data_IF_976877383299
#
_entry.id   IF_976877383299
#
_cell.length_a   1.000
_cell.length_b   1.000
_cell.length_c   1.000
_cell.angle_alpha   90.00
_cell.angle_beta   90.00
_cell.angle_gamma   90.00
#
_symmetry.space_group_name_H-M   'P 1'
#
loop_
_entity.id
_entity.type
_entity.pdbx_description
1 polymer ?
#
# COMPACT_ATOMS: atom_id res chain seq x y z
N UNK A 1 -14.40 16.18 15.84
CA UNK A 1 -14.48 14.60 16.43
C UNK A 1 -14.45 13.95 15.33
N UNK A 2 -13.05 12.90 15.28
CA UNK A 2 -12.77 11.54 14.18
C UNK A 2 -13.27 10.59 14.74
N UNK A 3 -14.50 10.35 13.04
CA UNK A 3 -15.19 9.27 13.05
C UNK A 3 -14.68 8.04 13.66
N UNK A 4 -15.50 7.19 14.12
CA UNK A 4 -14.84 6.06 15.07
C UNK A 4 -15.04 5.06 13.91
N UNK A 5 -13.60 4.14 14.22
CA UNK A 5 -12.97 2.95 13.30
C UNK A 5 -12.20 3.88 12.42
N UNK A 6 -11.75 4.94 11.93
CA UNK A 6 -10.40 4.90 11.15
C UNK A 6 -9.11 5.04 11.80
N UNK A 7 -8.22 4.52 11.13
CA UNK A 7 -6.95 4.92 11.34
C UNK A 7 -6.14 6.22 11.57
N UNK A 8 -6.03 6.59 12.78
CA UNK A 8 -5.06 7.82 13.47
C UNK A 8 -4.39 8.41 12.16
N UNK A 9 -4.68 9.31 11.64
CA UNK A 9 -3.54 10.82 11.17
C UNK A 9 -2.17 11.33 12.13
N UNK A 10 -0.99 10.66 11.82
CA UNK A 10 0.12 11.38 12.86
C UNK A 10 0.45 13.03 12.49
N UNK A 11 0.74 13.70 13.61
CA UNK A 11 1.54 14.58 13.36
C UNK A 11 2.90 14.40 13.40
N UNK A 12 3.84 15.09 12.74
CA UNK A 12 5.22 14.90 12.20
C UNK A 12 5.81 15.01 13.59
N UNK A 13 5.29 15.24 14.58
CA UNK A 13 6.42 15.07 16.22
C UNK A 13 5.91 13.77 16.68
N UNK A 14 4.57 13.22 16.57
CA UNK A 14 4.18 11.98 16.79
C UNK A 14 4.77 10.68 15.90
N UNK A 15 4.78 11.44 14.42
CA UNK A 15 5.78 10.31 13.50
C UNK A 15 7.41 10.23 13.95
N UNK A 16 8.14 11.43 14.26
CA UNK A 16 8.95 11.62 15.04
C UNK A 16 9.68 10.70 16.21
N UNK A 17 8.52 10.92 17.27
CA UNK A 17 8.38 9.92 18.16
C UNK A 17 8.36 8.50 18.29
N UNK A 18 7.85 8.22 17.10
CA UNK A 18 7.79 6.33 16.60
C UNK A 18 9.19 6.46 16.04
N UNK A 19 9.64 6.90 15.31
CA UNK A 19 11.13 6.95 14.47
C UNK A 19 12.10 6.94 15.69
N UNK A 20 11.82 8.01 16.77
CA UNK A 20 13.21 7.51 17.89
C UNK A 20 12.81 6.88 18.46
N UNK A 21 11.72 5.93 18.82
CA UNK A 21 11.13 4.88 19.32
C UNK A 21 11.86 3.25 18.83
N UNK A 22 11.36 3.29 17.69
CA UNK A 22 12.30 2.41 16.85
C UNK A 22 13.76 2.29 16.88
N UNK A 23 14.42 3.14 17.01
CA UNK A 23 16.19 2.92 17.82
C UNK A 23 16.23 2.08 18.42
N UNK A 24 15.63 2.10 19.38
CA UNK A 24 15.73 1.16 20.97
C UNK A 24 15.70 -0.34 20.31
N UNK A 25 14.99 -0.25 19.45
CA UNK A 25 14.23 -1.72 19.20
C UNK A 25 14.88 -2.42 18.24
N UNK A 26 14.72 -3.96 17.79
CA UNK A 26 15.77 -4.66 16.89
C UNK A 26 15.41 -4.35 15.42
N UNK A 27 16.33 -4.48 14.68
CA UNK A 27 16.23 -4.14 13.39
C UNK A 27 15.60 -2.93 13.14
N UNK A 28 16.46 -1.50 13.34
CA UNK A 28 16.17 -0.41 14.09
C UNK A 28 16.26 0.31 12.07
N UNK A 29 17.04 0.23 11.16
CA UNK A 29 16.95 0.76 10.08
C UNK A 29 15.73 -0.02 8.77
N UNK A 30 15.23 -1.76 9.23
CA UNK A 30 14.39 -2.11 8.62
C UNK A 30 12.88 -1.48 9.26
N UNK A 31 12.90 -1.47 10.11
CA UNK A 31 11.51 -0.71 11.21
C UNK A 31 10.99 0.75 10.48
N UNK A 32 12.48 1.78 10.72
CA UNK A 32 12.34 3.10 10.43
C UNK A 32 11.96 2.95 8.66
N UNK A 33 12.39 2.05 7.78
CA UNK A 33 11.76 1.76 6.35
C UNK A 33 10.47 1.69 6.73
N UNK A 34 10.12 0.66 7.28
CA UNK A 34 8.92 0.45 6.82
C UNK A 34 7.87 1.64 7.12
N UNK A 35 8.16 2.21 8.57
CA UNK A 35 7.18 3.41 8.53
C UNK A 35 7.43 4.25 7.55
N UNK A 36 8.63 4.97 7.15
CA UNK A 36 8.98 5.77 6.21
C UNK A 36 8.14 5.37 4.81
N UNK A 37 8.31 4.32 4.16
CA UNK A 37 7.26 3.75 3.18
C UNK A 37 6.33 3.97 3.40
N UNK A 38 5.58 3.70 4.20
CA UNK A 38 3.80 4.01 4.59
C UNK A 38 4.08 5.31 4.81
N UNK A 39 4.13 5.96 5.21
CA UNK A 39 3.91 6.99 5.64
C UNK A 39 4.26 8.46 4.53
N UNK A 40 5.70 8.34 4.00
CA UNK A 40 5.61 8.75 2.28
C UNK A 40 5.44 8.74 0.95
N UNK A 41 4.94 7.37 1.12
CA UNK A 41 4.71 6.50 -0.18
C UNK A 41 3.19 5.96 -0.23
N UNK A 42 2.57 5.84 0.95
CA UNK A 42 1.60 5.94 0.93
C UNK A 42 1.02 4.10 0.91
N UNK A 43 2.00 3.18 0.73
CA UNK A 43 2.04 2.00 0.43
C UNK A 43 1.20 1.37 1.75
N UNK A 44 0.18 0.48 1.32
CA UNK A 44 -0.62 -0.63 1.69
C UNK A 44 0.31 -1.72 2.45
N UNK A 45 0.64 -2.40 3.08
CA UNK A 45 1.10 -3.49 4.26
C UNK A 45 1.29 -4.95 3.07
N UNK A 46 -0.07 -4.82 2.25
CA UNK A 46 0.35 -5.88 1.08
C UNK A 46 1.01 -5.67 0.36
N UNK A 47 1.20 -4.36 -0.44
CA UNK A 47 2.25 -3.90 -1.20
C UNK A 47 3.67 -3.75 -0.82
N UNK A 48 3.84 -3.29 0.37
CA UNK A 48 4.97 -3.46 1.03
C UNK A 48 5.91 -4.75 1.14
N UNK A 49 4.65 -5.90 2.22
CA UNK A 49 5.39 -7.06 2.05
C UNK A 49 5.38 -7.91 0.28
N UNK A 50 5.80 -7.00 -0.73
CA UNK A 50 5.82 -7.64 -1.85
C UNK A 50 6.66 -7.22 -2.35
N UNK A 51 7.46 -6.06 -1.94
CA UNK A 51 8.96 -5.30 -2.69
C UNK A 51 9.69 -5.96 -2.88
N UNK A 52 10.42 -5.63 -3.65
CA UNK A 52 11.82 -6.98 -4.25
C UNK A 52 12.84 -5.60 -3.67
N UNK A 53 14.10 -5.93 -4.41
CA UNK A 53 15.32 -5.26 -4.32
C UNK A 53 15.21 -4.47 -5.57
N UNK A 54 15.10 -5.01 -6.67
CA UNK A 54 14.84 -3.96 -7.71
C UNK A 54 13.47 -2.97 -7.80
N UNK A 55 12.86 -3.28 -7.65
CA UNK A 55 11.65 -1.68 -7.22
C UNK A 55 12.27 -0.62 -6.73
N UNK A 56 13.45 -0.60 -5.68
CA UNK A 56 14.17 0.27 -5.08
C UNK A 56 15.12 1.03 -5.75
N UNK A 57 16.06 0.06 -6.26
CA UNK A 57 17.19 -0.29 -6.36
C UNK A 57 17.99 -0.73 -7.47
N UNK A 58 18.90 -0.92 -7.91
CA UNK A 58 19.71 -1.14 -8.80
C UNK A 58 21.04 -2.00 -8.11
N UNK A 59 21.14 -3.25 -8.35
CA UNK A 59 22.75 -3.77 -7.51
C UNK A 59 23.47 -3.71 -8.89
N UNK A 60 25.06 -3.70 -8.92
CA UNK A 60 26.16 -3.65 -9.55
C UNK A 60 27.36 -3.48 -9.00
N UNK A 61 28.39 -4.36 -9.04
CA UNK A 61 29.18 -4.00 -8.41
C UNK A 61 30.17 -2.92 -8.86
N UNK A 62 30.32 -2.00 -10.20
CA UNK A 62 30.27 -1.00 -10.25
C UNK A 62 30.09 0.14 -9.37
N UNK A 63 28.66 0.18 -8.62
CA UNK A 63 28.34 1.15 -7.84
C UNK A 63 29.17 1.05 -6.42
N UNK A 64 29.49 2.40 -6.19
CA UNK A 64 30.48 1.93 -4.71
C UNK A 64 29.92 1.70 -3.69
N UNK A 65 28.67 1.51 -3.18
CA UNK A 65 27.76 0.73 -2.43
C UNK A 65 27.64 -0.53 -2.55
N UNK A 66 27.83 -0.84 -3.78
CA UNK A 66 27.13 -2.13 -4.89
C UNK A 66 25.84 -1.91 -5.05
N UNK A 67 25.40 -0.64 -5.04
CA UNK A 67 23.58 -0.60 -5.43
C UNK A 67 23.61 1.00 -5.62
N UNK A 68 22.49 1.41 -6.84
CA UNK A 68 21.87 2.81 -6.51
C UNK A 68 20.66 2.36 -6.63
N UNK A 69 20.12 3.45 -6.01
CA UNK A 69 18.65 3.69 -5.35
C UNK A 69 18.06 4.37 -6.91
N UNK A 70 17.16 4.17 -7.29
CA UNK A 70 16.08 4.61 -8.36
C UNK A 70 15.60 5.97 -7.92
N UNK A 71 15.57 6.57 -9.05
CA UNK A 71 14.48 7.99 -8.73
C UNK A 71 13.04 7.61 -8.66
N UNK A 72 12.43 6.50 -8.99
CA UNK A 72 11.18 6.24 -9.50
C UNK A 72 11.12 4.61 -8.68
N UNK A 73 10.30 4.36 -7.59
CA UNK A 73 9.74 2.84 -7.41
C UNK A 73 8.90 2.89 -8.07
N UNK A 74 9.09 1.44 -9.12
CA UNK A 74 7.68 0.75 -10.21
C UNK A 74 6.86 0.04 -8.63
N UNK A 75 5.98 0.27 -8.79
CA UNK A 75 4.25 -0.68 -7.79
C UNK A 75 3.45 -1.27 -8.87
N UNK A 76 4.22 -2.75 -9.10
CA UNK A 76 3.39 -3.68 -10.33
C UNK A 76 2.00 -3.33 -9.79
N UNK A 77 0.56 -3.49 -10.68
CA UNK A 77 -0.55 -4.02 -10.34
C UNK A 77 -1.01 -5.39 -9.80
N UNK A 78 0.23 -5.97 -10.12
CA UNK A 78 0.14 -7.06 -9.74
C UNK A 78 0.42 -7.85 -7.91
N UNK A 79 1.02 -6.56 -7.45
CA UNK A 79 1.07 -6.26 -5.94
C UNK A 79 -0.39 -5.72 -5.17
N UNK A 80 -1.28 -5.59 -5.89
CA UNK A 80 -2.76 -5.18 -5.38
C UNK A 80 -3.50 -6.76 -5.03
N UNK A 81 -4.69 -6.11 -3.93
CA UNK A 81 -5.75 -7.35 -3.39
C UNK A 81 -4.94 -8.64 -4.32
N UNK A 82 -5.50 -9.68 -3.69
CA UNK A 82 -5.09 -11.35 -3.98
C UNK A 82 -4.03 -12.12 -4.15
N UNK A 83 -2.54 -10.98 -4.47
CA UNK A 83 -1.23 -11.17 -5.00
C UNK A 83 -0.89 -11.65 -3.67
N UNK A 84 -0.53 -12.71 -3.76
CA UNK A 84 0.53 -13.87 -3.04
C UNK A 84 2.01 -13.93 -3.07
N UNK A 85 2.62 -13.18 -1.79
CA UNK A 85 4.41 -12.87 -2.05
C UNK A 85 4.66 -14.42 -1.92
N UNK A 86 4.18 -15.25 -1.43
CA UNK A 86 4.91 -16.62 -1.47
C UNK A 86 4.52 -17.56 -2.52
N UNK A 87 3.50 -16.76 -3.66
CA UNK A 87 3.09 -18.06 -5.10
C UNK A 87 4.10 -17.65 -5.74
N UNK A 88 5.14 -16.29 -5.81
CA UNK A 88 6.05 -16.05 -6.83
C UNK A 88 7.19 -17.07 -6.60
N UNK A 89 7.40 -18.01 -5.50
CA UNK A 89 8.31 -18.82 -5.04
C UNK A 89 8.21 -20.45 -5.43
N UNK A 90 6.82 -20.74 -6.74
CA UNK A 90 6.29 -21.52 -6.89
C UNK A 90 6.26 -21.63 -8.22
N UNK A 91 6.26 -22.93 -9.33
CA UNK A 91 6.04 -23.09 -10.92
C UNK A 91 4.24 -24.11 -10.44
N UNK A 92 3.56 -23.22 -9.35
CA UNK A 92 1.94 -23.76 -9.14
C UNK A 92 1.01 -22.84 -10.38
N UNK A 93 0.53 -23.52 -11.00
CA UNK A 93 -0.59 -23.48 -12.19
C UNK A 93 -1.37 -23.19 -10.89
N UNK A 94 -2.25 -21.46 -10.74
CA UNK A 94 -2.90 -21.12 -9.49
C UNK A 94 -4.31 -21.68 -10.00
N UNK A 95 -4.72 -22.89 -10.23
CA UNK A 95 -6.00 -23.59 -10.26
C UNK A 95 -7.11 -23.27 -9.22
N UNK A 96 -7.85 -22.44 -9.47
CA UNK A 96 -9.16 -21.39 -8.99
C UNK A 96 -10.12 -22.57 -8.30
N UNK A 97 -9.96 -23.26 -7.10
CA UNK A 97 -10.81 -23.86 -6.02
C UNK A 97 -12.08 -23.61 -5.50
N UNK A 98 -12.18 -22.20 -5.98
CA UNK A 98 -13.26 -21.34 -5.21
C UNK A 98 -13.94 -20.41 -5.76
N UNK A 99 -15.31 -20.09 -5.53
CA UNK A 99 -16.25 -19.23 -6.62
C UNK A 99 -17.22 -18.46 -5.02
N UNK A 100 -16.84 -17.28 -4.89
CA UNK A 100 -18.16 -16.84 -4.48
C UNK A 100 -19.14 -15.59 -5.22
N UNK A 101 -20.53 -15.99 -4.67
CA UNK A 101 -21.22 -15.03 -5.51
C UNK A 101 -22.83 -14.97 -4.42
N UNK A 102 -23.49 -13.93 -4.42
CA UNK A 102 -24.42 -13.53 -3.74
C UNK A 102 -25.46 -14.29 -3.80
N UNK A 103 -26.32 -14.25 -3.27
CA UNK A 103 -28.02 -15.39 -2.92
C UNK A 103 -28.14 -15.25 -4.46
N UNK A 104 -28.79 -13.72 -4.83
CA UNK A 104 -29.62 -13.15 -5.82
C UNK A 104 -28.76 -13.74 -7.04
N UNK A 105 -27.36 -13.40 -7.40
CA UNK A 105 -26.76 -14.38 -7.97
C UNK A 105 -26.53 -15.31 -8.58
N UNK A 106 -27.17 -16.11 -7.77
CA UNK A 106 -26.95 -17.87 -7.28
C UNK A 106 -28.37 -18.39 -8.58
N UNK A 107 -29.70 -17.29 -7.63
CA UNK A 107 -30.58 -17.72 -8.27
C UNK A 107 -30.66 -17.17 -9.78
N UNK A 108 -30.14 -16.27 -9.81
CA UNK A 108 -30.21 -15.81 -11.52
C UNK A 108 -29.36 -16.93 -12.03
N UNK A 109 -28.57 -17.39 -11.95
CA UNK A 109 -27.56 -18.68 -12.50
C UNK A 109 -28.50 -19.93 -12.57
N UNK A 110 -28.90 -20.20 -11.71
CA UNK A 110 -29.73 -21.28 -11.44
C UNK A 110 -31.10 -21.54 -12.69
N UNK A 111 -31.82 -20.19 -12.37
CA UNK A 111 -32.96 -19.76 -13.34
C UNK A 111 -32.44 -20.02 -14.89
N UNK A 112 -31.18 -19.45 -15.57
CA UNK A 112 -30.56 -19.34 -16.60
C UNK A 112 -30.51 -20.66 -17.16
N UNK A 113 -29.58 -21.50 -16.28
CA UNK A 113 -28.95 -22.91 -16.29
C UNK A 113 -30.39 -23.84 -16.78
N UNK A 114 -31.40 -23.76 -15.70
CA UNK A 114 -33.11 -24.49 -16.19
C UNK A 114 -33.95 -23.77 -17.60
N UNK A 115 -33.72 -22.54 -18.06
CA UNK A 115 -33.82 -22.28 -19.28
C UNK A 115 -33.26 -22.59 -20.41
N UNK A 116 -31.70 -23.14 -20.25
CA UNK A 116 -30.94 -23.36 -21.40
C UNK A 116 -31.07 -24.72 -21.36
N UNK A 117 -31.11 -25.88 -20.05
CA UNK A 117 -31.84 -27.18 -19.88
C UNK A 117 -32.80 -27.61 -20.73
N UNK A 118 -33.88 -26.68 -21.20
CA UNK A 118 -35.16 -26.88 -21.52
C UNK A 118 -34.61 -26.75 -23.46
N UNK A 119 -33.42 -26.08 -23.90
CA UNK A 119 -33.21 -25.70 -25.00
C UNK A 119 -32.17 -26.13 -25.51
N UNK A 120 -31.49 -27.05 -25.21
CA UNK A 120 -29.78 -27.71 -25.36
C UNK A 120 -30.12 -28.85 -24.52
N UNK A 121 -29.45 -30.10 -25.49
CA UNK A 121 -29.55 -31.40 -25.21
C UNK A 121 -28.09 -31.64 -24.49
N UNK A 122 -27.26 -30.72 -24.68
CA UNK A 122 -25.83 -30.92 -23.65
C UNK A 122 -25.58 -29.87 -23.20
N UNK A 123 -25.59 -29.14 -22.00
CA UNK A 123 -25.31 -28.35 -20.85
C UNK A 123 -23.54 -28.47 -20.72
N UNK A 124 -22.89 -27.58 -20.64
CA UNK A 124 -21.05 -27.20 -20.08
C UNK A 124 -21.24 -26.55 -19.39
N UNK A 125 -20.27 -27.55 -17.90
CA UNK A 125 -20.60 -26.32 -17.19
C UNK A 125 -19.64 -25.12 -17.03
N UNK A 126 -18.93 -24.77 -17.68
CA UNK A 126 -18.17 -23.85 -17.89
C UNK A 126 -18.88 -22.60 -18.52
N UNK A 127 -19.76 -22.83 -19.30
CA UNK A 127 -20.58 -22.01 -19.92
C UNK A 127 -21.59 -21.06 -18.77
N UNK A 128 -21.38 -21.53 -17.84
CA UNK A 128 -22.00 -20.66 -16.71
C UNK A 128 -21.15 -20.67 -15.36
N UNK A 129 -19.63 -20.26 -15.91
CA UNK A 129 -19.29 -19.53 -14.77
C UNK A 129 -18.75 -18.35 -14.39
N UNK A 130 -19.08 -17.98 -13.57
CA UNK A 130 -18.81 -16.35 -13.15
C UNK A 130 -17.56 -15.42 -13.63
N UNK A 131 -17.49 -14.87 -14.11
CA UNK A 131 -16.40 -14.17 -14.89
C UNK A 131 -15.72 -13.94 -14.13
N UNK A 132 -14.16 -14.41 -14.46
CA UNK A 132 -12.97 -13.64 -13.85
C UNK A 132 -12.82 -12.25 -13.59
N UNK A 133 -13.30 -11.76 -11.92
CA UNK A 133 -13.01 -10.20 -11.66
C UNK A 133 -11.58 -10.02 -12.01
N UNK A 134 -10.92 -9.20 -13.21
CA UNK A 134 -9.77 -8.94 -13.22
C UNK A 134 -9.41 -8.17 -12.31
N UNK A 135 -7.79 -8.73 -11.53
CA UNK A 135 -7.49 -8.08 -10.84
C UNK A 135 -7.40 -5.85 -10.61
N UNK A 136 -7.96 -5.69 -10.29
CA UNK A 136 -8.48 -4.06 -10.00
C UNK A 136 -7.13 -3.33 -9.53
N UNK A 137 -6.00 -3.69 -9.93
CA UNK A 137 -4.66 -2.76 -9.63
C UNK A 137 -4.74 -1.99 -10.91
N UNK A 138 -3.77 -0.35 -10.25
CA UNK A 138 -3.02 0.10 -11.58
C UNK A 138 -1.39 0.24 -11.19
N UNK A 139 -0.75 0.16 -12.05
CA UNK A 139 0.72 0.66 -12.08
C UNK A 139 1.02 1.86 -11.26
N UNK A 140 1.72 1.58 -10.41
CA UNK A 140 2.23 3.22 -10.12
C UNK A 140 3.80 2.78 -10.23
N UNK A 141 3.67 4.51 -10.72
CA UNK A 141 5.26 5.14 -10.58
C UNK A 141 5.43 5.86 -9.43
N UNK A 142 6.37 6.00 -8.27
CA UNK A 142 6.35 6.54 -7.43
C UNK A 142 7.90 7.40 -7.17
N UNK A 143 7.71 8.68 -7.31
CA UNK A 143 9.27 9.32 -7.44
C UNK A 143 9.57 9.11 -5.96
N UNK A 144 10.76 9.04 -6.02
CA UNK A 144 11.87 8.59 -4.49
C UNK A 144 12.55 10.40 -4.35
N UNK A 145 11.97 10.75 -3.81
CA UNK A 145 12.26 12.53 -3.85
C UNK A 145 12.62 12.60 -1.82
N UNK A 146 12.03 11.88 -1.27
CA UNK A 146 12.16 12.35 0.18
C UNK A 146 13.65 12.10 0.61
N UNK A 147 14.00 12.66 1.27
CA UNK A 147 15.48 12.56 1.81
C UNK A 147 15.92 11.70 2.94
N UNK A 148 14.76 11.93 4.28
CA UNK A 148 14.96 10.77 4.88
C UNK A 148 14.10 9.60 4.75
N UNK A 149 13.65 9.38 3.64
CA UNK A 149 13.25 8.12 2.53
C UNK A 149 14.66 7.06 2.24
N UNK A 150 15.00 8.60 1.41
CA UNK A 150 16.21 8.02 0.72
C UNK A 150 17.45 7.91 1.76
N UNK A 151 17.63 8.28 2.50
CA UNK A 151 18.72 8.11 4.15
C UNK A 151 18.19 6.31 4.32
N UNK A 152 16.73 6.29 4.93
CA UNK A 152 16.12 5.52 5.33
C UNK A 152 16.50 3.99 4.52
N UNK A 153 16.45 4.09 3.25
CA UNK A 153 16.66 2.78 2.24
C UNK A 153 18.01 2.51 2.17
N UNK A 154 18.71 3.94 2.24
CA UNK A 154 20.43 3.52 2.01
C UNK A 154 20.65 2.91 3.39
N UNK A 155 20.19 3.17 4.27
CA UNK A 155 20.83 2.47 5.78
C UNK A 155 20.61 1.19 5.98
N UNK A 156 19.20 1.05 5.91
CA UNK A 156 19.19 -0.61 5.95
C UNK A 156 19.51 -1.52 4.18
N UNK A 157 19.74 -0.82 3.12
CA UNK A 157 20.43 -1.46 2.37
C UNK A 157 22.01 -2.07 2.38
N UNK A 158 22.30 -0.92 3.56
CA UNK A 158 23.88 -1.42 3.76
C UNK A 158 24.00 -2.36 5.00
N UNK A 159 23.08 -2.40 5.70
CA UNK A 159 23.05 -3.22 6.57
C UNK A 159 22.61 -4.78 5.85
N UNK A 160 21.77 -4.68 4.81
CA UNK A 160 21.47 -6.27 3.74
C UNK A 160 23.07 -6.41 3.06
N UNK A 161 24.11 -5.16 2.46
CA UNK A 161 24.57 -5.59 1.60
C UNK A 161 25.79 -6.34 2.76
N UNK A 162 26.17 -5.60 3.80
CA UNK A 162 26.55 -6.37 5.02
C UNK A 162 26.48 -8.01 5.37
N UNK A 163 25.40 -8.64 4.74
CA UNK A 163 24.95 -9.76 5.42
C UNK A 163 26.16 -10.96 4.18
N UNK A 164 26.36 -11.91 5.32
CA UNK A 164 27.44 -12.80 4.48
C UNK A 164 26.47 -13.84 3.30
N UNK A 165 25.42 -13.45 2.65
CA UNK A 165 24.41 -13.66 1.80
C UNK A 165 24.51 -12.39 0.58
N UNK A 166 25.05 -12.79 -0.98
CA UNK A 166 24.56 -11.73 -1.54
C UNK A 166 23.71 -11.24 -2.27
N UNK A 167 22.93 -10.38 -1.85
CA UNK A 167 21.89 -9.74 -2.42
C UNK A 167 20.89 -9.59 -3.88
N UNK A 168 19.90 -10.16 -4.08
CA UNK A 168 19.73 -10.37 -5.18
C UNK A 168 18.43 -9.61 -5.62
N UNK A 169 18.78 -9.09 -6.91
CA UNK A 169 17.25 -8.07 -7.71
C UNK A 169 16.03 -8.37 -6.90
N UNK A 170 15.46 -10.18 -7.24
CA UNK A 170 14.35 -10.58 -6.79
C UNK A 170 14.28 -11.16 -5.12
N UNK A 171 15.26 -10.64 -4.44
CA UNK A 171 14.73 -10.53 -3.20
C UNK A 171 14.24 -9.98 -2.41
N UNK A 172 13.42 -10.53 -1.48
CA UNK A 172 12.63 -9.38 -0.68
C UNK A 172 13.13 -8.11 -0.33
N UNK A 173 12.76 -7.24 -0.43
CA UNK A 173 13.24 -5.77 0.33
C UNK A 173 13.28 -5.85 1.66
N UNK A 174 11.79 -6.23 2.55
CA UNK A 174 11.40 -6.01 3.50
C UNK A 174 11.86 -7.41 4.19
N UNK A 175 12.76 -7.95 5.06
CA UNK A 175 12.99 -9.26 5.37
C UNK A 175 12.26 -9.74 6.90
N UNK A 176 11.52 -10.64 6.58
CA UNK A 176 10.71 -11.07 8.42
C UNK A 176 11.71 -11.50 8.68
N UNK A 177 11.14 -12.13 9.84
CA UNK A 177 12.04 -12.78 11.01
C UNK A 177 12.62 -14.13 10.79
N UNK A 178 12.12 -14.38 10.16
CA UNK A 178 12.50 -16.00 9.31
C UNK A 178 13.22 -15.75 7.81
N UNK A 179 13.94 -14.54 7.52
CA UNK A 179 14.96 -14.09 6.35
C UNK A 179 14.01 -13.87 5.00
N UNK A 180 12.95 -14.38 4.88
CA UNK A 180 11.55 -14.55 3.57
C UNK A 180 10.88 -13.44 3.72
N UNK A 181 10.23 -13.67 2.57
CA UNK A 181 8.68 -12.14 2.51
C UNK A 181 8.51 -12.15 3.78
N UNK A 182 7.94 -11.14 4.05
CA UNK A 182 6.51 -10.74 5.02
C UNK A 182 5.33 -11.65 4.42
N UNK A 183 4.73 -11.43 5.46
CA UNK A 183 2.81 -11.76 4.62
C UNK A 183 2.43 -10.72 5.33
N UNK A 184 1.30 -10.30 4.24
CA UNK A 184 0.60 -9.01 4.28
C UNK A 184 0.51 -8.89 5.94
N UNK A 185 -0.52 -9.92 6.54
CA UNK A 185 -0.64 -9.69 7.97
C UNK A 185 0.11 -9.39 9.06
N UNK A 186 1.50 -10.30 8.70
CA UNK A 186 2.43 -9.97 9.68
C UNK A 186 3.16 -8.97 9.84
N UNK A 187 3.22 -8.60 8.62
CA UNK A 187 3.69 -7.03 8.15
C UNK A 187 2.84 -6.07 8.93
N UNK A 188 1.36 -6.17 8.63
CA UNK A 188 0.35 -5.49 9.38
C UNK A 188 0.45 -5.53 10.99
N UNK A 189 0.65 -5.92 11.76
CA UNK A 189 0.49 -6.83 12.98
C UNK A 189 2.22 -6.15 13.24
N UNK A 190 3.12 -6.46 12.44
CA UNK A 190 4.67 -5.51 13.19
C UNK A 190 4.30 -4.25 12.84
N UNK A 191 3.52 -3.49 11.82
CA UNK A 191 3.27 -2.14 12.05
C UNK A 191 3.01 -1.69 13.39
N UNK A 192 1.42 -2.01 13.56
CA UNK A 192 0.65 -2.01 14.70
C UNK A 192 1.21 -2.81 16.15
N UNK A 193 2.62 -3.02 16.19
CA UNK A 193 3.21 -2.81 16.92
C UNK A 193 4.24 -1.75 17.44
N UNK A 194 4.32 -1.15 16.23
CA UNK A 194 5.58 -0.80 16.18
C UNK A 194 4.96 0.99 16.45
N UNK A 195 3.73 1.68 16.11
CA UNK A 195 2.79 2.30 16.29
C UNK A 195 2.28 2.46 17.25
N UNK A 196 1.78 1.55 18.03
CA UNK A 196 0.67 1.23 19.10
C UNK A 196 1.31 0.49 20.18
N UNK A 197 2.09 -0.53 20.24
CA UNK A 197 3.04 -0.76 21.46
C UNK A 197 4.42 -0.44 22.06
N UNK A 198 4.94 -0.17 21.15
CA UNK A 198 6.14 0.59 21.20
C UNK A 198 6.17 2.28 21.81
N UNK A 199 5.09 2.88 20.99
CA UNK A 199 5.30 4.31 20.18
C UNK A 199 3.94 5.19 20.97
N UNK A 200 2.73 3.94 21.58
CA UNK A 200 1.81 4.30 22.72
C UNK A 200 0.53 5.32 22.06
N UNK A 201 1.01 5.29 20.50
CA UNK A 201 0.00 6.11 19.27
C UNK A 201 -1.31 5.32 19.51
N UNK A 202 -2.66 5.76 20.23
CA UNK A 202 -3.62 5.20 19.87
C UNK A 202 -4.28 4.99 18.83
N UNK A 203 -4.97 4.37 18.22
CA UNK A 203 -5.88 3.61 17.06
C UNK A 203 -4.89 4.17 15.55
N UNK A 204 -3.67 3.73 15.83
CA UNK A 204 -2.96 3.84 14.44
C UNK A 204 -2.50 2.38 14.23
N UNK A 205 -2.34 1.83 12.98
CA UNK A 205 -2.60 0.96 12.15
C UNK A 205 -1.42 0.68 11.11
N UNK A 206 -1.77 -0.17 10.60
CA UNK A 206 -1.01 -0.30 8.94
C UNK A 206 -1.36 0.89 8.32
N UNK A 207 -2.78 0.99 7.96
CA UNK A 207 -3.53 2.07 7.13
C UNK A 207 -3.28 3.73 7.79
N UNK A 208 -2.41 4.13 8.98
CA UNK A 208 -1.94 5.14 9.45
C UNK A 208 -1.37 6.01 8.60
N UNK A 209 0.09 5.47 8.23
CA UNK A 209 0.87 5.81 6.98
C UNK A 209 0.25 6.72 6.11
N UNK A 210 -0.40 5.62 5.32
CA UNK A 210 -1.28 5.71 3.88
C UNK A 210 -2.24 7.22 4.23
N UNK A 211 -3.13 7.41 5.15
CA UNK A 211 -4.37 8.30 5.74
C UNK A 211 -3.57 9.70 6.06
N UNK A 212 -2.58 9.51 7.01
CA UNK A 212 -1.66 10.51 6.97
C UNK A 212 -1.03 11.65 5.74
N UNK A 213 -0.43 10.64 4.72
CA UNK A 213 -0.62 11.01 3.52
C UNK A 213 -1.21 11.99 3.19
N UNK A 214 -2.55 11.20 2.76
CA UNK A 214 -3.41 11.84 1.66
C UNK A 214 -4.19 12.72 2.58
N UNK A 215 -4.16 12.57 3.85
CA UNK A 215 -4.56 13.87 4.60
C UNK A 215 -3.68 15.18 4.10
N UNK A 216 -2.44 15.06 4.03
CA UNK A 216 -1.74 16.10 4.37
C UNK A 216 -1.50 16.43 2.56
N UNK A 217 -1.44 16.08 2.04
CA UNK A 217 -1.53 16.21 0.57
C UNK A 217 -3.05 16.85 0.13
N UNK A 218 -4.23 16.71 0.85
CA UNK A 218 -5.22 17.07 0.55
C UNK A 218 -5.66 18.47 0.68
N UNK A 219 -4.80 18.27 2.24
CA UNK A 219 -5.55 19.55 3.30
C UNK A 219 -4.43 20.55 3.38
N UNK A 220 -2.89 20.16 3.63
CA UNK A 220 -2.28 20.86 4.21
C UNK A 220 -1.31 21.58 3.04
N UNK A 221 -1.27 20.74 1.73
CA UNK A 221 -0.94 20.98 0.98
C UNK A 221 -2.00 21.52 -0.63
N UNK A 222 -2.86 21.33 -0.45
CA UNK A 222 -4.03 21.43 -1.29
C UNK A 222 -4.15 20.79 -2.87
N UNK A 223 -3.67 19.89 -2.54
CA UNK A 223 -3.32 19.05 -3.84
C UNK A 223 -4.83 18.45 -4.41
N UNK A 224 -4.72 18.48 -5.59
CA UNK A 224 -5.75 18.43 -6.60
C UNK A 224 -6.31 16.23 -6.21
N UNK A 225 -7.25 16.14 -6.07
CA UNK A 225 -7.75 14.79 -5.43
C UNK A 225 -7.34 13.59 -6.56
N UNK A 226 -7.31 14.30 -7.93
CA UNK A 226 -7.01 13.17 -8.93
C UNK A 226 -5.03 12.87 -8.85
N UNK A 227 -4.61 13.94 -8.05
CA UNK A 227 -3.12 13.58 -7.59
C UNK A 227 -3.16 12.65 -6.94
N UNK A 228 -4.00 12.79 -5.75
CA UNK A 228 -4.00 11.86 -4.89
C UNK A 228 -3.99 10.19 -4.90
N UNK A 229 -5.01 10.60 -6.20
CA UNK A 229 -5.95 9.76 -6.41
C UNK A 229 -4.33 8.32 -7.43
N UNK A 230 -3.87 9.14 -7.80
CA UNK A 230 -2.72 8.55 -8.56
C UNK A 230 -1.43 8.26 -7.71
N UNK A 231 -1.18 8.89 -7.02
CA UNK A 231 -0.29 8.60 -5.75
C UNK A 231 -0.66 7.01 -4.73
N UNK A 232 -2.12 7.26 -4.74
CA UNK A 232 -2.19 6.41 -4.08
C UNK A 232 -2.94 4.94 -5.08
N UNK A 233 -3.41 5.29 -6.29
CA UNK A 233 -3.81 4.11 -6.81
C UNK A 233 -5.12 3.51 -6.27
N UNK A 234 -5.42 4.74 -5.97
CA UNK A 234 -7.25 4.56 -5.78
C UNK A 234 -8.14 4.46 -7.28
N UNK A 235 -9.07 3.60 -7.79
CA UNK A 235 -9.49 3.90 -9.38
C UNK A 235 -11.08 4.40 -8.93
N UNK A 236 -11.03 4.60 -7.54
CA UNK A 236 -12.14 5.80 -7.72
C UNK A 236 -12.30 6.88 -6.87
N UNK A 237 -12.93 7.28 -6.74
CA UNK A 237 -12.56 9.07 -6.44
C UNK A 237 -13.60 9.17 -4.60
N UNK A 238 -14.49 7.65 -4.76
CA UNK A 238 -15.05 7.29 -3.51
C UNK A 238 -14.08 7.37 -2.23
N UNK A 239 -12.88 6.55 -2.85
CA UNK A 239 -11.86 5.50 -1.86
C UNK A 239 -11.24 7.32 -1.64
N UNK A 240 -11.14 8.48 -1.78
CA UNK A 240 -10.44 9.36 -1.57
C UNK A 240 -11.06 10.46 -1.02
N UNK A 241 -12.20 10.65 -1.27
CA UNK A 241 -13.16 11.63 -0.36
C UNK A 241 -13.45 10.97 0.42
N UNK A 242 -13.20 9.72 0.93
CA UNK A 242 -13.09 9.45 2.87
C UNK A 242 -11.62 10.50 3.22
N UNK A 243 -10.84 10.62 2.70
CA UNK A 243 -10.06 11.67 3.37
C UNK A 243 -10.30 13.46 3.12
N UNK A 244 -11.62 13.56 2.58
CA UNK A 244 -11.84 15.60 2.42
C UNK A 244 -12.80 15.37 3.11
N UNK A 245 -12.58 15.57 4.68
CA UNK A 245 -13.19 16.12 5.83
C UNK A 245 -12.89 17.99 6.03
N UNK A 246 -13.83 18.34 4.95
CA UNK A 246 -13.98 19.85 5.09
C UNK A 246 -14.11 20.74 6.08
N UNK A 247 -13.03 21.47 7.02
CA UNK A 247 -13.95 22.10 8.32
C UNK A 247 -14.50 23.15 7.71
N UNK A 248 -15.33 23.58 8.54
CA UNK A 248 -16.13 24.80 8.57
C UNK A 248 -15.07 26.25 8.41
N UNK A 249 -13.98 25.93 8.90
CA UNK A 249 -13.09 27.39 9.17
C UNK A 249 -12.08 27.37 7.54
N UNK A 250 -12.10 26.08 6.26
CA UNK A 250 -11.98 25.83 5.63
C UNK A 250 -12.63 26.42 4.78
N UNK A 251 -14.20 26.29 4.87
CA UNK A 251 -15.00 27.21 4.08
C UNK A 251 -15.36 28.32 4.30
N UNK A 252 -15.24 29.06 5.54
CA UNK A 252 -15.00 30.26 5.88
C UNK A 252 -13.75 31.19 5.21
N UNK A 253 -12.54 30.14 4.66
CA UNK A 253 -11.52 30.85 4.24
C UNK A 253 -11.55 31.08 3.03
N UNK A 254 -12.14 30.11 2.54
CA UNK A 254 -12.09 29.82 1.15
C UNK A 254 -12.94 31.30 0.40
N UNK A 255 -14.29 30.79 1.32
CA UNK A 255 -15.26 32.29 1.42
C UNK A 255 -15.12 33.80 1.41
N UNK A 256 -14.29 33.95 2.17
CA UNK A 256 -13.12 35.20 2.61
C UNK A 256 -12.09 35.54 1.21
N UNK A 257 -11.97 34.58 0.68
CA UNK A 257 -10.93 34.75 -0.69
C UNK A 257 -11.58 35.00 -1.66
N UNK A 258 -12.38 34.63 -1.66
CA UNK A 258 -13.64 34.64 -2.76
C UNK A 258 -14.18 35.92 -2.98
N UNK A 259 -14.55 36.74 -1.70
CA UNK A 259 -14.79 38.03 -1.42
C UNK A 259 -13.54 39.13 -1.68
N UNK A 260 -12.81 38.55 -1.52
CA UNK A 260 -11.29 39.71 -1.94
C UNK A 260 -11.02 39.56 -3.15
N UNK A 261 -11.27 38.10 -3.69
CA UNK A 261 -11.32 38.10 -5.53
C UNK A 261 -12.40 39.29 -6.29
N UNK A 262 -13.27 39.63 -5.52
CA UNK A 262 -14.02 40.27 -6.37
C UNK A 262 -14.12 41.76 -5.54
N UNK A 263 -12.83 42.32 -5.75
CA UNK A 263 -12.80 43.79 -6.06
C UNK A 263 -13.81 44.50 -7.05
N UNK A 264 -14.58 45.04 -6.78
CA UNK A 264 -15.73 45.79 -7.25
C UNK A 264 -15.49 47.21 -6.58
#
# INVERSE_FOLDING_TARGET
MAKNGQAKVLSNDELSAVLDEIEHHRYPAKNALIIQISFKLGLRAQEMALLRIREVAALSDEFARGYKIKDVLVLPKSFTKGARAMAAVGNKTNERTSVRFTVAEFDRLVAQIAKDARRRETLTAADYYPPMKKPGGLTRELPLADSALLEAISRYLDERMALKKPLRPNDPLLLSQKGGFYSPNTLQDHMATMLREWSGIDRASSHSGRRTLATNLLHDQGEHLETVQKVLGHKSAATTTIYQDVTEQEVRQVLKKAGESYDL
#
